data_IF_893046994787
#
_entry.id   IF_893046994787
#
_cell.length_a   1.000
_cell.length_b   1.000
_cell.length_c   1.000
_cell.angle_alpha   90.00
_cell.angle_beta   90.00
_cell.angle_gamma   90.00
#
_symmetry.space_group_name_H-M   'P 1'
#
loop_
_entity.id
_entity.type
_entity.pdbx_description
1 polymer ?
#
# COMPACT_ATOMS: atom_id res chain seq x y z
N UNK A 1 -8.34 3.19 -8.81
CA UNK A 1 -7.93 1.98 -9.51
C UNK A 1 -8.66 2.21 -11.07
N UNK A 2 -9.71 2.05 -11.08
CA UNK A 2 -9.92 2.18 -12.86
C UNK A 2 -9.90 3.00 -13.27
N UNK A 3 -9.07 4.37 -13.24
CA UNK A 3 -9.02 5.54 -13.56
C UNK A 3 -7.40 4.75 -14.23
N UNK A 4 -6.39 4.65 -13.11
CA UNK A 4 -5.32 3.87 -13.57
C UNK A 4 -5.49 3.06 -14.68
N UNK A 5 -6.39 1.72 -14.44
CA UNK A 5 -6.58 0.70 -15.52
C UNK A 5 -6.62 1.14 -16.94
N UNK A 6 -7.55 2.37 -17.27
CA UNK A 6 -8.05 2.65 -17.96
C UNK A 6 -7.04 3.43 -19.11
N UNK A 7 -6.00 4.31 -18.28
CA UNK A 7 -4.64 4.92 -18.98
C UNK A 7 -3.77 3.67 -19.23
N UNK A 8 -3.21 2.95 -18.65
CA UNK A 8 -2.43 1.86 -18.48
C UNK A 8 -2.91 1.33 -20.05
N UNK A 9 -3.80 0.71 -19.94
CA UNK A 9 -4.69 0.35 -21.32
C UNK A 9 -4.37 0.85 -21.95
N UNK A 10 -5.47 2.22 -22.42
CA UNK A 10 -4.97 2.97 -23.68
C UNK A 10 -3.78 3.15 -23.80
N UNK A 11 -2.54 2.77 -23.36
CA UNK A 11 -1.23 2.75 -23.88
C UNK A 11 -0.46 1.95 -24.09
N UNK A 12 -0.86 0.80 -24.05
CA UNK A 12 -0.44 -0.72 -24.56
C UNK A 12 0.49 -0.94 -23.00
N UNK A 13 0.15 -0.63 -22.07
CA UNK A 13 0.90 -1.15 -20.89
C UNK A 13 -0.50 -2.07 -19.91
N UNK A 14 0.48 -2.59 -18.54
CA UNK A 14 -0.55 -3.56 -17.89
C UNK A 14 -0.32 -3.05 -16.69
N UNK A 15 -1.13 -3.24 -16.12
CA UNK A 15 -1.14 -2.51 -14.53
C UNK A 15 -1.48 -3.90 -13.32
N UNK A 16 -0.79 -4.02 -12.48
CA UNK A 16 -0.76 -4.37 -11.41
C UNK A 16 -1.17 -4.39 -10.06
N UNK A 17 -2.17 -3.93 -9.72
CA UNK A 17 -2.19 -3.60 -8.48
C UNK A 17 -1.77 -4.28 -7.24
N UNK A 18 -1.11 -3.53 -6.10
CA UNK A 18 -0.50 -4.14 -5.15
C UNK A 18 -1.08 -3.24 -3.62
N UNK A 19 -1.75 -4.12 -2.88
CA UNK A 19 -1.96 -3.23 -1.38
C UNK A 19 -1.59 -3.66 -0.81
N UNK A 20 -0.47 -2.83 0.25
CA UNK A 20 0.68 -3.10 1.54
C UNK A 20 -0.65 -2.84 2.37
N UNK A 21 -0.90 -3.69 3.53
CA UNK A 21 -1.24 -3.59 4.84
C UNK A 21 -0.44 -3.65 5.69
N UNK A 22 -0.84 -3.71 7.05
CA UNK A 22 0.09 -4.05 8.42
C UNK A 22 -1.29 -4.66 9.02
N UNK A 23 -1.10 -6.05 9.53
CA UNK A 23 -2.32 -6.49 10.26
C UNK A 23 -1.83 -6.27 11.83
N UNK A 24 -0.95 -6.43 12.06
CA UNK A 24 0.02 -6.14 13.41
C UNK A 24 -0.69 -4.38 13.72
N UNK A 25 -1.35 -4.37 14.39
CA UNK A 25 -1.33 -2.89 14.86
C UNK A 25 -0.46 -1.83 15.97
N UNK A 26 0.04 -2.73 16.61
CA UNK A 26 0.88 -2.81 17.67
C UNK A 26 2.54 -2.15 16.65
N UNK A 27 2.65 -3.18 15.65
CA UNK A 27 4.06 -2.91 15.27
C UNK A 27 3.57 -1.86 13.96
N UNK A 28 3.01 -1.71 13.66
CA UNK A 28 2.59 -0.56 12.69
C UNK A 28 2.55 0.75 13.90
N UNK A 29 2.17 1.11 14.67
CA UNK A 29 1.99 1.86 15.81
C UNK A 29 3.86 2.19 15.69
N UNK A 30 5.07 1.18 16.60
CA UNK A 30 6.27 0.98 16.91
C UNK A 30 6.57 1.75 15.77
N UNK A 31 6.34 1.28 14.65
CA UNK A 31 7.10 1.95 13.40
C UNK A 31 6.98 3.29 12.70
N UNK A 32 5.71 3.64 13.31
CA UNK A 32 5.00 5.11 13.17
C UNK A 32 5.87 5.87 13.75
N UNK A 33 6.06 6.35 15.63
CA UNK A 33 6.29 6.88 16.43
C UNK A 33 7.83 7.08 16.35
N UNK A 34 9.03 5.98 15.65
CA UNK A 34 10.27 6.81 15.08
C UNK A 34 10.57 7.34 13.68
N UNK A 35 9.46 7.56 12.79
CA UNK A 35 9.30 7.78 11.41
C UNK A 35 9.34 8.68 11.28
N UNK A 36 10.55 9.69 10.43
CA UNK A 36 10.11 11.19 10.23
C UNK A 36 10.33 11.02 8.54
N UNK A 37 8.89 11.49 8.19
CA UNK A 37 8.92 11.52 6.81
C UNK A 37 9.65 12.44 5.93
N UNK A 38 9.81 13.84 6.65
CA UNK A 38 11.42 14.44 5.79
C UNK A 38 10.79 14.99 4.37
N UNK A 39 9.71 15.11 4.58
CA UNK A 39 9.12 15.75 3.23
C UNK A 39 9.03 17.29 3.43
N UNK A 40 9.49 17.86 2.21
CA UNK A 40 9.77 19.37 2.44
C UNK A 40 7.93 19.25 2.36
N UNK A 41 6.68 20.82 2.87
CA UNK A 41 5.85 21.06 2.38
C UNK A 41 4.65 20.18 3.20
N UNK A 42 5.20 18.88 3.33
CA UNK A 42 4.45 17.73 3.93
C UNK A 42 4.08 17.98 5.36
N UNK A 43 2.78 17.50 6.21
CA UNK A 43 2.56 17.57 7.26
C UNK A 43 3.52 15.96 7.51
N UNK A 44 4.23 15.72 8.84
CA UNK A 44 4.12 14.67 9.98
C UNK A 44 2.77 13.83 10.41
N UNK A 45 2.68 12.63 10.31
CA UNK A 45 1.29 12.13 10.88
C UNK A 45 1.44 11.21 12.02
N UNK A 46 0.22 11.42 12.81
CA UNK A 46 0.61 10.81 13.98
C UNK A 46 -0.48 9.29 13.72
N UNK A 47 -0.72 8.78 14.71
CA UNK A 47 -1.86 7.51 14.69
C UNK A 47 -3.30 7.81 14.46
N UNK A 48 -3.49 8.71 14.93
CA UNK A 48 -5.17 9.36 14.67
C UNK A 48 -5.27 9.41 13.28
N UNK A 49 -4.46 10.10 12.56
CA UNK A 49 -4.22 10.21 11.00
C UNK A 49 -4.28 8.76 10.37
N UNK A 50 -3.56 7.93 10.94
CA UNK A 50 -3.35 6.41 10.48
C UNK A 50 -4.81 5.85 10.10
N UNK A 51 -5.56 6.08 11.91
CA UNK A 51 -6.53 5.01 12.01
C UNK A 51 -8.07 5.84 10.95
N UNK A 52 -8.05 7.18 11.32
CA UNK A 52 -8.71 7.83 9.98
C UNK A 52 -8.70 7.15 8.75
N UNK A 53 -7.43 7.33 8.26
CA UNK A 53 -6.71 6.83 6.66
C UNK A 53 -7.46 5.49 6.38
N UNK A 54 -7.59 4.16 7.30
CA UNK A 54 -7.90 3.18 7.35
C UNK A 54 -9.41 3.12 7.40
N UNK A 55 -9.82 4.08 7.47
CA UNK A 55 -11.69 3.79 7.76
C UNK A 55 -11.85 4.81 6.37
N UNK A 56 -11.58 5.50 5.96
CA UNK A 56 -11.83 6.66 4.95
C UNK A 56 -11.48 5.39 3.73
N UNK A 57 -10.51 4.48 3.66
CA UNK A 57 -10.14 3.54 2.78
C UNK A 57 -10.77 2.98 2.01
N UNK A 58 -11.12 3.27 0.68
CA UNK A 58 -12.33 2.59 -0.45
C UNK A 58 -11.99 1.50 -0.68
N UNK A 59 -12.87 0.07 -0.32
CA UNK A 59 -12.71 -1.31 -0.76
C UNK A 59 -12.26 -1.42 -1.93
N UNK A 60 -10.95 -1.59 -2.67
CA UNK A 60 -11.19 -1.38 -4.26
C UNK A 60 -11.57 -2.72 -5.01
N UNK A 61 -12.08 -2.39 -6.25
CA UNK A 61 -12.89 -2.99 -6.67
C UNK A 61 -12.46 -3.65 -8.11
N UNK A 62 -11.13 -3.52 -8.34
CA UNK A 62 -9.85 -4.19 -9.08
C UNK A 62 -9.20 -5.26 -8.55
N UNK A 63 -8.89 -6.15 -9.61
CA UNK A 63 -7.87 -7.11 -9.24
C UNK A 63 -6.41 -6.25 -8.39
N UNK A 64 -6.31 -7.00 -7.62
CA UNK A 64 -5.40 -6.74 -6.54
C UNK A 64 -4.52 -7.83 -5.75
N UNK A 65 -3.32 -8.13 -5.32
CA UNK A 65 -2.67 -8.22 -4.40
C UNK A 65 -2.52 -7.82 -3.43
N UNK A 66 -2.87 -8.48 -2.10
CA UNK A 66 -2.40 -8.22 -0.94
C UNK A 66 -1.17 -8.57 -0.05
N UNK A 67 -0.48 -7.76 0.35
CA UNK A 67 0.61 -8.08 1.26
C UNK A 67 0.77 -7.60 2.44
N UNK A 68 1.65 -8.18 3.42
CA UNK A 68 0.68 -8.12 5.18
C UNK A 68 2.41 -7.53 5.31
N UNK A 69 2.59 -6.00 5.49
CA UNK A 69 4.43 -5.83 6.30
C UNK A 69 4.29 -6.41 7.62
N UNK A 70 3.69 -7.16 8.22
CA UNK A 70 4.41 -8.13 9.06
C UNK A 70 4.87 -9.18 8.29
N UNK A 71 5.34 -9.80 7.13
CA UNK A 71 6.02 -10.46 6.43
C UNK A 71 7.48 -10.11 6.31
N UNK A 72 8.19 -10.57 6.22
CA UNK A 72 9.63 -10.34 5.68
C UNK A 72 9.60 -9.44 4.47
N UNK A 73 10.20 -8.74 3.84
CA UNK A 73 10.44 -8.17 2.85
C UNK A 73 10.38 -8.80 1.71
N UNK A 74 11.35 -9.96 1.85
CA UNK A 74 11.54 -11.21 0.80
C UNK A 74 10.67 -12.00 0.65
N UNK A 75 9.55 -12.38 1.47
CA UNK A 75 8.28 -12.69 1.11
C UNK A 75 7.73 -11.85 0.72
N UNK A 76 7.02 -10.69 0.66
CA UNK A 76 6.26 -9.79 0.00
C UNK A 76 6.97 -9.53 -1.25
N UNK A 77 8.39 -9.48 -1.70
CA UNK A 77 8.92 -9.42 -2.82
C UNK A 77 8.23 -10.27 -3.88
N UNK A 78 8.66 -11.45 -3.47
CA UNK A 78 8.71 -12.59 -3.98
C UNK A 78 7.39 -12.98 -4.21
N UNK A 79 6.12 -12.80 -4.08
CA UNK A 79 4.51 -12.56 -4.09
C UNK A 79 4.54 -11.35 -4.84
N UNK A 80 4.98 -9.90 -4.66
CA UNK A 80 4.66 -9.38 -6.02
C UNK A 80 5.22 -9.29 -7.45
N UNK A 81 6.52 -9.97 -7.08
CA UNK A 81 7.51 -10.01 -8.35
C UNK A 81 6.43 -10.94 -8.96
N UNK A 82 5.69 -12.27 -8.48
CA UNK A 82 5.06 -13.73 -9.13
C UNK A 82 3.62 -12.98 -9.78
N UNK A 83 3.36 -11.53 -9.30
CA UNK A 83 1.83 -11.08 -9.21
C UNK A 83 2.16 -10.46 -10.49
N UNK A 84 3.07 -9.64 -10.60
CA UNK A 84 3.24 -9.02 -11.56
C UNK A 84 4.01 -9.22 -13.06
N UNK A 85 4.50 -10.62 -12.99
CA UNK A 85 4.55 -11.48 -14.21
C UNK A 85 3.50 -11.93 -14.54
N UNK A 86 2.13 -12.04 -14.20
CA UNK A 86 1.06 -12.45 -15.03
C UNK A 86 0.50 -11.86 -15.40
#
# INVERSE_FOLDING_TARGET
AQEWERQVTGHGGRLSVVVCHCSDEALHRSRLDGRVRGIPGWHEIDWAHVERMRREYPTLTVPHLKVDAVDSLEANLTAVRAYARR
#
